data_IF_996696346492
#
_entry.id   IF_996696346492
#
_cell.length_a   1.000
_cell.length_b   1.000
_cell.length_c   1.000
_cell.angle_alpha   90.00
_cell.angle_beta   90.00
_cell.angle_gamma   90.00
#
_symmetry.space_group_name_H-M   'P 1'
#
loop_
_entity.id
_entity.type
_entity.pdbx_description
1 polymer ?
#
# COMPACT_ATOMS: atom_id res chain seq x y z
N UNK A 1 -13.77 -29.18 25.72
CA UNK A 1 -14.44 -29.02 24.26
C UNK A 1 -14.78 -27.97 23.63
N UNK A 2 -13.40 -27.66 23.06
CA UNK A 2 -13.05 -26.50 22.23
C UNK A 2 -13.77 -26.55 21.38
N UNK A 3 -13.87 -24.89 20.12
CA UNK A 3 -14.00 -24.97 18.85
C UNK A 3 -12.45 -24.18 18.97
N UNK A 4 -11.44 -25.21 18.27
CA UNK A 4 -9.61 -24.84 18.04
C UNK A 4 -9.63 -24.33 16.86
N UNK A 5 -10.36 -23.69 15.57
CA UNK A 5 -10.08 -23.31 14.42
C UNK A 5 -10.53 -21.45 13.99
N UNK A 6 -10.88 -21.07 15.11
CA UNK A 6 -11.10 -19.37 14.64
C UNK A 6 -9.66 -18.82 15.29
N UNK A 7 -8.57 -19.63 15.11
CA UNK A 7 -6.85 -18.66 16.11
C UNK A 7 -5.76 -18.14 15.18
N UNK A 8 -5.84 -19.03 13.82
CA UNK A 8 -4.73 -18.56 13.15
C UNK A 8 -5.18 -17.37 12.09
N UNK A 9 -6.16 -17.80 10.96
CA UNK A 9 -6.87 -16.83 10.10
C UNK A 9 -6.74 -15.11 11.13
N UNK A 10 -7.81 -14.70 11.70
CA UNK A 10 -7.53 -13.62 12.65
C UNK A 10 -6.22 -13.29 12.91
N UNK A 11 -5.00 -13.76 13.16
CA UNK A 11 -3.78 -13.53 13.79
C UNK A 11 -2.90 -13.09 12.30
N UNK A 12 -3.67 -14.10 11.25
CA UNK A 12 -2.62 -13.57 10.12
C UNK A 12 -3.29 -12.24 9.44
N UNK A 13 -4.63 -12.19 9.43
CA UNK A 13 -5.14 -10.77 9.11
C UNK A 13 -4.93 -9.55 10.12
N UNK A 14 -4.63 -9.50 11.46
CA UNK A 14 -3.91 -8.80 12.08
C UNK A 14 -3.02 -8.50 11.45
N UNK A 15 -2.16 -9.51 11.41
CA UNK A 15 -0.38 -9.14 11.12
C UNK A 15 -0.44 -8.41 9.44
N UNK A 16 -1.36 -9.24 8.49
CA UNK A 16 -1.84 -7.97 7.19
C UNK A 16 -1.88 -6.29 7.24
N UNK A 17 -3.02 -6.35 8.21
CA UNK A 17 -3.24 -5.13 8.49
C UNK A 17 -2.41 -4.42 8.44
N UNK A 18 -1.40 -4.86 10.11
CA UNK A 18 -0.02 -4.21 10.62
C UNK A 18 1.00 -4.19 9.26
N UNK A 19 1.08 -5.22 9.12
CA UNK A 19 2.03 -4.86 7.63
C UNK A 19 1.49 -3.81 6.54
N UNK A 20 0.32 -3.88 6.12
CA UNK A 20 0.04 -2.99 5.18
C UNK A 20 0.48 -1.41 6.00
N UNK A 21 -0.24 -1.05 7.54
CA UNK A 21 -0.61 0.09 7.64
C UNK A 21 1.06 0.40 8.17
N UNK A 22 2.14 -0.23 8.45
CA UNK A 22 3.49 -0.01 8.50
C UNK A 22 4.42 0.27 6.96
N UNK A 23 3.95 -0.37 6.07
CA UNK A 23 4.34 -0.60 4.50
C UNK A 23 3.97 0.74 3.83
N UNK A 24 2.70 1.21 4.30
CA UNK A 24 2.20 2.50 3.61
C UNK A 24 2.81 3.75 4.53
N UNK A 25 3.17 3.17 5.59
CA UNK A 25 3.61 4.90 6.30
C UNK A 25 5.23 4.90 6.00
N UNK A 26 5.89 3.76 5.92
CA UNK A 26 7.18 3.50 5.16
C UNK A 26 7.42 4.18 3.38
N UNK A 27 6.39 4.09 3.08
CA UNK A 27 6.70 4.82 1.43
C UNK A 27 6.17 6.30 2.09
N UNK A 28 5.51 6.74 2.52
CA UNK A 28 4.70 8.49 2.80
C UNK A 28 6.35 8.83 3.31
N UNK A 29 6.92 8.12 4.31
CA UNK A 29 8.32 8.72 5.01
C UNK A 29 9.65 8.81 4.17
N UNK A 30 9.54 7.71 3.36
CA UNK A 30 10.94 7.64 2.32
C UNK A 30 10.51 8.31 1.49
N UNK A 31 9.21 8.76 0.86
CA UNK A 31 9.45 9.34 -0.35
C UNK A 31 9.38 11.27 0.14
N UNK A 32 9.24 11.20 1.46
CA UNK A 32 9.11 12.50 1.92
C UNK A 32 7.91 13.54 1.61
N UNK A 33 7.14 12.58 1.65
CA UNK A 33 5.68 12.81 1.62
C UNK A 33 5.16 14.23 2.92
N UNK A 34 5.35 13.38 3.84
CA UNK A 34 5.21 14.03 5.44
C UNK A 34 6.30 14.49 5.85
N UNK A 35 6.46 15.13 6.83
CA UNK A 35 7.44 15.77 7.79
C UNK A 35 7.53 14.82 8.72
N UNK A 36 8.57 14.15 9.39
CA UNK A 36 9.45 13.51 10.74
C UNK A 36 8.09 13.18 11.73
N UNK A 37 7.37 14.88 12.10
CA UNK A 37 6.30 15.02 13.00
C UNK A 37 4.95 14.55 12.44
N UNK A 38 4.63 13.74 11.60
CA UNK A 38 3.69 13.39 11.25
C UNK A 38 3.63 11.41 11.20
N UNK A 39 4.68 11.26 12.22
CA UNK A 39 4.51 9.47 12.49
C UNK A 39 4.91 9.49 13.65
N UNK A 40 5.01 8.35 14.25
CA UNK A 40 5.45 7.20 15.60
C UNK A 40 6.47 6.61 15.13
N UNK A 41 7.85 7.02 15.96
CA UNK A 41 9.01 5.81 16.40
C UNK A 41 8.28 4.15 17.00
N UNK A 42 8.69 3.24 16.38
CA UNK A 42 8.42 1.83 17.31
C UNK A 42 9.66 1.41 16.72
N UNK A 43 10.46 0.57 17.52
CA UNK A 43 11.48 -0.11 16.90
C UNK A 43 10.18 -1.93 16.75
N UNK A 44 11.36 -2.47 16.15
CA UNK A 44 10.66 -3.79 16.04
C UNK A 44 12.22 -4.85 15.39
N UNK A 45 12.56 -5.27 16.23
CA UNK A 45 13.97 -5.81 15.79
C UNK A 45 15.37 -5.39 15.33
N UNK A 46 15.15 -3.97 16.01
CA UNK A 46 15.98 -3.05 15.67
C UNK A 46 16.25 -2.35 14.52
N UNK A 47 14.97 -2.56 13.64
CA UNK A 47 14.41 -1.45 12.23
C UNK A 47 13.75 -0.70 13.45
N UNK A 48 13.87 0.72 13.00
CA UNK A 48 13.06 1.97 13.30
C UNK A 48 11.98 1.98 12.47
N UNK A 49 10.82 1.51 12.81
CA UNK A 49 9.86 2.10 12.24
C UNK A 49 9.18 3.22 11.99
N UNK A 50 8.70 3.93 11.02
CA UNK A 50 8.02 5.02 11.40
C UNK A 50 6.23 4.77 10.74
N UNK A 51 5.55 4.80 12.19
CA UNK A 51 4.19 4.70 11.97
C UNK A 51 3.48 6.12 12.03
N UNK A 52 2.27 6.00 10.47
CA UNK A 52 1.41 6.86 10.52
C UNK A 52 0.80 7.54 11.32
N UNK A 53 0.27 8.89 12.22
CA UNK A 53 -0.34 8.89 12.97
C UNK A 53 -1.34 10.10 12.34
N UNK A 54 -2.56 10.21 13.06
CA UNK A 54 -3.66 11.21 13.08
C UNK A 54 -2.73 12.23 13.91
N UNK A 55 -3.07 13.42 12.69
CA UNK A 55 -2.78 14.99 13.68
C UNK A 55 -3.63 15.97 13.56
N UNK A 56 -3.70 17.01 13.99
CA UNK A 56 -4.75 17.84 14.55
C UNK A 56 -4.11 19.23 13.55
N UNK A 57 -2.42 19.37 13.47
CA UNK A 57 -1.88 20.26 12.88
C UNK A 57 -1.54 19.75 11.16
N UNK A 58 -1.51 18.69 10.63
CA UNK A 58 -1.28 18.11 9.72
C UNK A 58 -2.62 17.05 9.16
N UNK A 59 -3.84 17.87 8.74
CA UNK A 59 -4.77 16.69 8.41
C UNK A 59 -4.73 16.19 7.37
N UNK A 60 -3.97 16.03 6.12
CA UNK A 60 -3.35 15.42 5.09
C UNK A 60 -3.23 13.89 5.90
N UNK A 61 -2.53 14.10 6.66
CA UNK A 61 -1.59 12.91 7.57
C UNK A 61 -3.01 11.90 8.43
N UNK A 62 -4.01 12.67 9.00
CA UNK A 62 -5.15 11.73 9.25
C UNK A 62 -5.86 11.92 8.62
N UNK A 63 -5.81 12.45 7.46
CA UNK A 63 -7.08 11.41 6.18
C UNK A 63 -6.49 10.68 5.73
N UNK A 64 -5.01 9.52 5.56
CA UNK A 64 -4.31 8.86 4.91
C UNK A 64 -4.67 7.84 6.14
N UNK A 65 -4.66 8.23 7.10
CA UNK A 65 -5.30 7.01 8.45
C UNK A 65 -6.81 6.71 8.66
N UNK A 66 -7.57 7.37 7.73
CA UNK A 66 -8.80 7.64 8.05
C UNK A 66 -9.19 6.18 6.25
N UNK A 67 -8.24 6.82 5.46
CA UNK A 67 -8.52 5.98 4.13
C UNK A 67 -7.50 4.23 4.82
N UNK A 68 -6.93 4.46 5.59
CA UNK A 68 -6.14 2.61 6.30
C UNK A 68 -7.01 2.28 6.78
N UNK A 69 -8.11 3.23 7.84
CA UNK A 69 -9.03 2.38 8.57
C UNK A 69 -9.69 1.96 7.62
N UNK A 70 -10.99 2.46 6.71
CA UNK A 70 -11.17 1.78 5.13
C UNK A 70 -10.65 0.49 4.89
N UNK A 71 -10.01 0.79 4.19
CA UNK A 71 -8.81 -0.55 3.96
C UNK A 71 -9.08 -1.75 4.74
N UNK A 72 -8.56 -1.21 6.20
CA UNK A 72 -8.87 -2.59 7.29
C UNK A 72 -10.49 -3.06 7.66
N UNK A 73 -11.44 -2.33 7.37
CA UNK A 73 -12.78 -2.84 7.38
C UNK A 73 -13.26 -3.74 5.79
N UNK A 74 -12.40 -3.28 4.76
CA UNK A 74 -12.41 -4.17 3.38
C UNK A 74 -11.35 -5.74 3.82
N UNK A 75 -10.31 -5.53 4.69
CA UNK A 75 -9.75 -6.44 4.83
C UNK A 75 -10.21 -7.40 5.25
N UNK A 76 -10.70 -6.90 6.56
CA UNK A 76 -11.48 -7.93 8.02
C UNK A 76 -12.72 -8.72 7.02
N UNK A 77 -13.38 -7.83 5.65
CA UNK A 77 -14.46 -9.00 5.04
C UNK A 77 -14.41 -9.51 3.66
N UNK A 78 -12.73 -9.49 3.47
CA UNK A 78 -12.17 -10.32 2.44
C UNK A 78 -12.78 -9.62 1.15
N UNK A 79 -12.87 -8.39 1.10
CA UNK A 79 -13.29 -7.72 0.32
C UNK A 79 -12.15 -7.14 -0.34
N UNK A 80 -10.92 -6.70 -0.20
CA UNK A 80 -10.14 -6.10 -0.67
C UNK A 80 -8.99 -6.80 -1.69
N UNK A 81 -9.20 -6.27 -3.00
CA UNK A 81 -8.29 -6.95 -3.88
C UNK A 81 -6.98 -6.58 -4.38
N UNK A 82 -6.93 -4.92 -4.18
CA UNK A 82 -5.43 -4.04 -4.11
C UNK A 82 -6.48 -2.49 -3.20
N UNK A 83 -4.95 -2.06 -2.88
CA UNK A 83 -5.34 -0.40 -2.36
C UNK A 83 -3.95 -0.03 -3.31
N UNK A 84 -4.51 1.11 -4.19
CA UNK A 84 -3.15 2.25 -5.33
C UNK A 84 -3.19 3.18 -4.09
N UNK A 85 -2.29 3.32 -3.98
CA UNK A 85 -1.68 5.15 -2.91
C UNK A 85 -1.27 5.30 -4.84
N UNK A 86 -1.45 6.83 -4.91
CA UNK A 86 -1.03 7.70 -5.94
C UNK A 86 -0.72 8.77 -6.10
N UNK A 87 0.29 9.22 -6.63
CA UNK A 87 0.90 10.55 -6.55
C UNK A 87 0.57 11.41 -8.02
N UNK A 88 0.01 12.73 -8.12
CA UNK A 88 -0.22 12.79 -9.06
C UNK A 88 -0.32 14.35 -9.15
N UNK A 89 -0.03 15.62 -10.17
CA UNK A 89 0.31 16.81 -9.98
C UNK A 89 -1.18 17.26 -9.91
N UNK A 90 -1.87 18.76 -9.46
CA UNK A 90 -2.71 19.11 -9.38
C UNK A 90 -3.09 20.00 -10.75
N UNK A 91 -3.75 19.39 -11.48
CA UNK A 91 -3.78 20.12 -12.85
C UNK A 91 -5.18 21.28 -12.69
N UNK A 92 -4.56 22.15 -12.80
CA UNK A 92 -5.42 23.20 -12.64
C UNK A 92 -6.08 23.86 -13.97
N UNK A 93 -6.06 22.58 -14.88
CA UNK A 93 -6.79 22.73 -15.74
C UNK A 93 -7.83 21.51 -16.42
N UNK A 94 -8.04 21.12 -15.51
CA UNK A 94 -9.10 19.85 -15.96
C UNK A 94 -10.42 20.18 -15.44
N UNK A 95 -10.89 20.56 -16.90
CA UNK A 95 -12.23 20.96 -17.10
C UNK A 95 -13.44 19.99 -16.31
N UNK A 96 -14.17 19.83 -16.02
CA UNK A 96 -14.97 19.24 -15.29
C UNK A 96 -15.85 17.97 -16.42
N UNK A 97 -15.17 17.09 -17.18
CA UNK A 97 -15.72 16.20 -18.46
C UNK A 97 -16.07 14.83 -17.34
N UNK A 98 -17.39 14.35 -17.74
CA UNK A 98 -17.88 13.38 -16.69
C UNK A 98 -16.71 12.07 -16.03
N UNK A 99 -15.27 12.32 -16.23
CA UNK A 99 -14.27 10.81 -16.31
C UNK A 99 -13.48 11.98 -15.68
N UNK A 100 -13.13 11.56 -14.38
CA UNK A 100 -11.98 12.13 -13.46
C UNK A 100 -10.48 11.20 -14.25
N UNK A 101 -10.00 11.91 -14.77
CA UNK A 101 -8.98 11.31 -15.04
C UNK A 101 -7.34 12.07 -13.98
N UNK A 102 -6.69 11.02 -13.62
CA UNK A 102 -5.60 11.47 -13.10
C UNK A 102 -4.39 11.01 -13.91
N UNK A 103 -3.26 12.33 -14.41
CA UNK A 103 -2.02 11.79 -14.42
C UNK A 103 -1.04 11.68 -13.48
N UNK A 104 -0.59 10.00 -13.17
CA UNK A 104 -0.17 9.81 -11.96
C UNK A 104 1.35 9.22 -12.50
N UNK A 105 2.28 10.30 -11.40
CA UNK A 105 3.91 10.20 -11.79
C UNK A 105 3.92 9.13 -11.24
N UNK A 106 3.64 8.99 -10.01
CA UNK A 106 4.16 7.44 -9.19
C UNK A 106 2.39 6.99 -8.13
N UNK A 107 2.80 5.73 -8.18
CA UNK A 107 1.80 4.92 -7.43
C UNK A 107 2.25 3.55 -6.54
N UNK A 108 2.06 3.30 -5.62
CA UNK A 108 2.11 1.97 -4.67
C UNK A 108 0.99 1.35 -4.82
N UNK A 109 1.20 0.47 -5.45
CA UNK A 109 -0.18 -0.91 -5.48
C UNK A 109 0.13 -2.10 -4.75
N UNK A 110 -0.54 -2.25 -3.39
CA UNK A 110 -0.53 -2.96 -2.49
C UNK A 110 -1.50 -4.14 -2.64
N UNK A 111 -1.21 -5.41 -3.32
CA UNK A 111 -2.22 -6.32 -3.92
C UNK A 111 -2.20 -7.16 -2.41
N UNK A 112 -3.75 -7.91 -2.21
CA UNK A 112 -3.61 -8.69 -1.23
C UNK A 112 -4.36 -10.16 -1.70
N UNK A 113 -3.97 -11.25 -1.55
CA UNK A 113 -4.95 -12.49 -2.04
C UNK A 113 -5.18 -13.48 -0.34
N UNK A 114 -6.26 -13.45 -0.52
CA UNK A 114 -7.12 -14.23 0.79
C UNK A 114 -6.96 -15.76 0.52
N UNK A 115 -6.56 -17.05 0.90
CA UNK A 115 -6.65 -18.34 1.08
C UNK A 115 -4.46 -18.91 1.26
N UNK A 116 -3.83 -17.42 0.82
CA UNK A 116 -2.51 -17.88 1.22
C UNK A 116 -2.59 -16.68 1.73
N UNK A 117 -3.46 -15.72 2.13
CA UNK A 117 -3.08 -14.53 3.17
C UNK A 117 -1.56 -13.49 2.71
N UNK A 118 -1.78 -13.41 1.67
CA UNK A 118 -0.57 -12.91 0.94
C UNK A 118 -0.46 -11.12 0.78
N UNK A 119 0.51 -10.56 1.25
CA UNK A 119 0.43 -9.00 0.98
C UNK A 119 1.76 -8.95 -0.38
N UNK A 120 1.55 -8.50 -1.32
CA UNK A 120 2.57 -7.72 -2.22
C UNK A 120 2.53 -6.74 -2.28
N UNK A 121 3.46 -6.10 -2.53
CA UNK A 121 3.54 -4.24 -3.15
C UNK A 121 4.75 -4.19 -4.16
N UNK A 122 3.84 -3.61 -5.37
CA UNK A 122 4.68 -2.90 -6.63
C UNK A 122 4.41 -1.45 -6.41
N UNK A 123 5.66 -1.25 -6.99
CA UNK A 123 5.75 0.36 -7.12
C UNK A 123 6.06 0.47 -9.21
N UNK A 124 4.27 1.52 -9.25
CA UNK A 124 4.98 1.90 -10.81
C UNK A 124 5.25 3.39 -10.74
N UNK A 125 6.22 3.65 -11.14
CA UNK A 125 6.86 5.19 -11.43
C UNK A 125 7.29 5.88 -12.76
N UNK A 126 7.41 6.86 -13.26
CA UNK A 126 8.01 7.63 -14.17
C UNK A 126 9.26 7.93 -14.54
N UNK A 127 10.01 7.06 -13.73
CA UNK A 127 11.49 7.19 -13.18
C UNK A 127 12.38 6.99 -14.70
N UNK A 128 12.86 8.20 -15.45
CA UNK A 128 13.68 8.46 -16.50
C UNK A 128 15.16 8.30 -15.65
N UNK A 129 15.78 7.81 -14.66
CA UNK A 129 16.95 7.65 -14.28
C UNK A 129 17.32 5.98 -14.70
N UNK A 130 18.19 5.38 -15.05
CA UNK A 130 18.32 4.14 -15.38
C UNK A 130 17.87 2.90 -14.73
N UNK A 131 17.29 1.90 -15.44
CA UNK A 131 16.00 1.21 -14.96
C UNK A 131 16.96 0.15 -14.39
N UNK A 132 18.56 0.12 -14.28
CA UNK A 132 19.28 -0.62 -13.54
C UNK A 132 19.46 -0.84 -12.27
N UNK A 133 19.86 0.59 -11.51
CA UNK A 133 19.29 1.41 -10.06
C UNK A 133 18.71 0.46 -9.09
N UNK A 134 17.05 0.21 -9.23
CA UNK A 134 16.04 -0.35 -8.96
C UNK A 134 15.97 -1.95 -9.32
N UNK A 135 16.48 -2.27 -10.51
CA UNK A 135 16.53 -4.21 -10.61
C UNK A 135 17.71 -4.42 -9.33
N UNK A 136 18.10 -3.78 -9.01
CA UNK A 136 19.52 -4.70 -7.63
C UNK A 136 18.06 -4.96 -6.44
N UNK A 137 17.16 -4.88 -6.20
CA UNK A 137 15.83 -5.40 -5.46
C UNK A 137 16.02 -6.98 -5.55
N UNK A 138 17.59 -7.48 -4.46
CA UNK A 138 16.84 -8.54 -4.02
C UNK A 138 15.73 -9.59 -4.26
N UNK A 139 15.23 -10.08 -5.00
CA UNK A 139 13.91 -11.21 -4.98
C UNK A 139 14.62 -12.37 -4.16
N UNK A 140 15.16 -12.60 -2.98
CA UNK A 140 15.09 -13.40 -2.29
C UNK A 140 14.47 -15.03 -2.41
N UNK A 141 14.34 -15.69 -2.51
CA UNK A 141 13.27 -17.22 -2.05
C UNK A 141 12.99 -16.81 -0.70
N UNK A 142 11.39 -16.98 -0.79
CA UNK A 142 10.42 -17.44 0.69
C UNK A 142 11.08 -18.28 1.82
N UNK A 143 12.33 -18.10 3.03
CA UNK A 143 12.50 -18.81 3.46
C UNK A 143 11.80 -18.96 4.87
N UNK A 144 11.36 -17.77 5.40
CA UNK A 144 10.41 -17.32 6.37
C UNK A 144 9.51 -15.52 6.42
N UNK A 145 8.47 -15.58 7.14
CA UNK A 145 7.02 -14.79 6.96
C UNK A 145 8.36 -13.37 7.24
N UNK A 146 9.19 -13.75 8.23
CA UNK A 146 9.86 -11.96 9.24
C UNK A 146 10.84 -12.09 7.80
N UNK A 147 11.61 -12.54 7.52
CA UNK A 147 12.81 -12.34 6.20
C UNK A 147 11.88 -11.88 5.20
N UNK A 148 11.00 -12.07 5.16
CA UNK A 148 10.12 -11.44 3.69
C UNK A 148 9.68 -9.86 4.35
N UNK A 149 9.46 -9.82 5.45
CA UNK A 149 8.73 -8.91 5.88
C UNK A 149 9.92 -7.42 5.96
N UNK A 150 11.28 -8.09 6.52
CA UNK A 150 12.37 -7.06 6.87
C UNK A 150 12.91 -7.11 5.33
N UNK A 151 12.74 -7.56 4.58
CA UNK A 151 13.23 -7.54 3.22
C UNK A 151 12.18 -7.06 2.35
N UNK A 152 10.91 -6.64 2.17
CA UNK A 152 10.01 -5.71 2.39
C UNK A 152 10.01 -4.49 2.69
N UNK A 153 10.74 -4.16 3.66
CA UNK A 153 10.95 -2.57 4.47
C UNK A 153 11.96 -2.13 3.77
N UNK A 154 12.91 -3.31 3.67
CA UNK A 154 14.41 -2.63 3.14
C UNK A 154 14.18 -2.16 1.98
N UNK A 155 13.64 -2.88 0.77
CA UNK A 155 13.07 -2.73 -0.94
C UNK A 155 12.29 -1.26 -0.42
N UNK A 156 11.65 -0.60 0.11
CA UNK A 156 10.63 0.11 0.26
C UNK A 156 11.85 1.36 0.69
N UNK A 157 12.64 1.47 1.45
CA UNK A 157 13.67 2.18 2.05
C UNK A 157 14.29 2.65 0.65
N UNK A 158 15.18 1.20 -0.05
CA UNK A 158 15.99 1.38 -1.16
C UNK A 158 15.04 2.26 -2.18
N UNK A 159 14.22 2.15 -2.69
CA UNK A 159 13.40 2.07 -3.56
C UNK A 159 12.78 4.12 -3.29
N UNK A 160 12.97 4.45 -2.01
CA UNK A 160 12.43 5.98 -1.73
C UNK A 160 13.32 6.76 -1.63
N UNK A 161 14.98 6.18 -1.37
CA UNK A 161 16.20 6.57 -1.05
C UNK A 161 16.70 6.84 -3.01
N UNK A 162 16.38 5.95 -3.59
CA UNK A 162 17.11 6.32 -4.83
C UNK A 162 16.32 6.28 -6.04
N UNK A 163 14.79 6.85 -5.80
CA UNK A 163 13.99 7.31 -6.50
C UNK A 163 14.16 9.05 -6.83
N UNK A 164 13.90 9.63 -7.78
CA UNK A 164 13.96 10.80 -8.36
C UNK A 164 13.28 11.86 -7.23
N UNK A 165 13.50 13.07 -6.63
CA UNK A 165 12.74 14.13 -5.51
C UNK A 165 10.92 13.90 -6.37
N UNK A 166 10.54 13.83 -5.65
CA UNK A 166 8.75 14.14 -5.67
C UNK A 166 9.17 16.01 -6.42
N UNK A 167 7.93 16.22 -7.32
CA UNK A 167 7.72 18.06 -7.18
C UNK A 167 7.31 18.08 -6.04
N UNK A 168 6.98 19.57 -5.53
CA UNK A 168 7.13 20.62 -4.84
C UNK A 168 5.10 20.29 -4.39
N UNK A 169 4.66 20.56 -5.38
CA UNK A 169 3.32 20.27 -5.31
C UNK A 169 2.87 19.48 -6.25
N UNK A 170 2.08 18.70 -4.90
CA UNK A 170 2.00 17.20 -5.06
C UNK A 170 0.63 16.94 -4.52
N UNK A 171 -0.74 16.27 -4.80
CA UNK A 171 -1.89 15.31 -4.42
C UNK A 171 -1.83 13.91 -4.58
N UNK A 172 -2.70 13.68 -3.40
CA UNK A 172 -1.96 11.67 -2.86
C UNK A 172 -3.84 11.67 -3.05
N UNK A 173 -4.18 10.52 -3.47
CA UNK A 173 -5.54 9.88 -3.58
C UNK A 173 -4.66 8.21 -3.21
N UNK A 174 -6.26 7.78 -3.20
CA UNK A 174 -6.20 5.94 -2.65
C UNK A 174 -7.32 5.24 -3.66
N UNK A 175 -6.87 4.81 -4.33
CA UNK A 175 -7.97 3.66 -5.21
C UNK A 175 -8.00 2.28 -4.31
N UNK A 176 -9.24 1.72 -4.34
CA UNK A 176 -9.19 0.40 -3.81
C UNK A 176 -9.93 -0.44 -4.73
N UNK A 177 -9.43 -1.55 -4.66
CA UNK A 177 -10.41 -2.54 -6.17
C UNK A 177 -10.75 -3.95 -5.31
N UNK A 178 -11.48 -4.35 -5.79
CA UNK A 178 -12.14 -5.91 -4.45
C UNK A 178 -12.58 -6.78 -5.17
N UNK A 179 -13.07 -8.39 -4.67
CA UNK A 179 -13.13 -9.21 -5.37
C UNK A 179 -15.02 -9.29 -5.53
N UNK A 180 -14.60 -8.63 -7.16
CA UNK A 180 -16.13 -8.97 -7.58
C UNK A 180 -17.44 -9.76 -7.26
N UNK A 181 -16.44 -11.31 -6.77
CA UNK A 181 -17.38 -12.44 -6.30
C UNK A 181 -17.68 -12.75 -4.99
N UNK A 182 -17.49 -11.71 -4.07
CA UNK A 182 -17.48 -11.38 -3.06
C UNK A 182 -18.67 -10.28 -2.07
N UNK A 183 -18.13 -9.22 -3.20
CA UNK A 183 -18.55 -7.63 -2.00
C UNK A 183 -19.45 -7.64 -2.98
N UNK A 184 -20.25 -6.87 -2.51
CA UNK A 184 -22.03 -6.24 -2.93
C UNK A 184 -21.41 -5.12 -3.29
N UNK A 185 -22.55 -4.92 -3.97
CA UNK A 185 -22.20 -3.62 -4.76
C UNK A 185 -22.64 -2.14 -3.90
N UNK A 186 -23.20 -2.61 -3.33
CA UNK A 186 -23.80 -0.95 -2.43
C UNK A 186 -22.22 -0.94 -0.92
N UNK A 187 -21.42 -1.83 -1.08
CA UNK A 187 -20.36 -1.73 -0.47
C UNK A 187 -19.40 -0.45 -0.67
N UNK A 188 -19.47 0.04 0.35
CA UNK A 188 -18.38 1.42 0.31
C UNK A 188 -17.89 1.36 1.98
N UNK A 189 -16.42 1.37 1.80
CA UNK A 189 -15.41 1.54 3.39
C UNK A 189 -15.10 2.54 3.70
N UNK A 190 -15.07 3.27 4.97
CA UNK A 190 -15.07 4.67 5.68
C UNK A 190 -13.67 5.07 4.93
N UNK A 191 -14.34 6.55 4.69
CA UNK A 191 -13.21 7.59 3.98
C UNK A 191 -13.07 7.37 2.13
N UNK A 192 -14.16 6.19 1.91
CA UNK A 192 -14.35 6.35 -0.15
C UNK A 192 -15.72 6.45 -0.20
N UNK A 193 -15.20 6.61 -1.45
CA UNK A 193 -16.59 6.51 -2.50
C UNK A 193 -16.86 5.50 -3.66
N UNK A 194 -17.69 5.36 -4.36
CA UNK A 194 -17.86 4.90 -5.69
C UNK A 194 -16.89 5.52 -6.72
N UNK A 195 -16.22 4.71 -7.59
CA UNK A 195 -15.21 5.87 -8.30
C UNK A 195 -15.17 5.49 -9.92
N UNK A 196 -16.42 5.12 -10.32
CA UNK A 196 -16.73 4.48 -11.98
C UNK A 196 -16.56 5.10 -12.96
N UNK A 197 -16.28 6.51 -12.36
CA UNK A 197 -15.88 7.44 -13.78
C UNK A 197 -13.90 7.63 -13.19
N UNK A 198 -13.24 7.05 -12.77
CA UNK A 198 -12.05 7.50 -12.27
C UNK A 198 -11.11 6.27 -12.64
N UNK A 199 -10.02 6.82 -14.10
CA UNK A 199 -9.37 6.48 -14.41
C UNK A 199 -7.76 6.70 -14.04
N UNK A 200 -6.83 6.08 -13.70
CA UNK A 200 -5.71 6.34 -13.53
C UNK A 200 -4.69 6.20 -14.73
N UNK A 201 -4.40 7.22 -15.26
CA UNK A 201 -3.36 7.26 -16.55
C UNK A 201 -1.90 7.45 -15.66
N UNK A 202 -1.25 6.29 -17.11
CA UNK A 202 0.41 6.90 -17.14
C UNK A 202 0.74 6.73 -17.88
N UNK A 203 1.59 7.83 -17.83
CA UNK A 203 2.60 7.74 -19.45
C UNK A 203 3.33 6.52 -19.26
N UNK A 204 3.55 6.21 -20.93
CA UNK A 204 3.77 5.31 -21.45
C UNK A 204 5.01 4.56 -21.17
N UNK A 205 6.15 5.49 -20.63
CA UNK A 205 7.24 4.87 -20.05
C UNK A 205 7.69 4.57 -18.83
N UNK A 206 6.73 4.04 -17.82
CA UNK A 206 6.57 3.87 -16.46
C UNK A 206 6.94 2.67 -15.98
N UNK A 207 7.95 2.76 -14.91
CA UNK A 207 8.62 1.65 -14.78
C UNK A 207 7.62 1.07 -13.71
N UNK A 208 7.37 -0.70 -13.48
CA UNK A 208 7.11 -1.31 -12.66
C UNK A 208 7.71 -2.55 -12.02
N UNK A 209 8.01 -2.17 -10.64
CA UNK A 209 9.41 -2.91 -10.05
C UNK A 209 8.28 -3.68 -8.27
N UNK A 210 8.53 -5.03 -8.73
CA UNK A 210 7.80 -5.33 -7.38
C UNK A 210 9.13 -5.75 -6.34
N UNK A 211 8.45 -4.63 -5.10
CA UNK A 211 9.13 -3.88 -3.80
C UNK A 211 9.14 -5.42 -3.10
N UNK A 212 7.96 -6.32 -2.90
CA UNK A 212 8.49 -7.89 -1.92
C UNK A 212 7.04 -8.16 -2.00
N UNK A 213 6.88 -9.06 -1.42
CA UNK A 213 5.68 -10.08 -1.25
C UNK A 213 6.10 -10.91 -0.04
N UNK A 214 4.98 -11.20 0.95
CA UNK A 214 4.75 -11.66 2.46
C UNK A 214 3.52 -12.64 2.72
N UNK A 215 3.58 -13.86 2.37
CA UNK A 215 2.70 -14.69 3.24
C UNK A 215 2.48 -15.09 4.30
N UNK A 216 1.65 -15.01 4.87
CA UNK A 216 1.55 -15.48 6.28
C UNK A 216 1.12 -17.55 5.95
N UNK A 217 1.75 -18.39 6.91
CA UNK A 217 1.66 -19.63 6.83
C UNK A 217 0.34 -20.19 7.10
N UNK A 218 -0.68 -20.95 5.96
CA UNK A 218 -1.72 -21.72 6.08
C UNK A 218 -1.00 -22.79 5.90
N UNK A 219 -0.75 -23.47 7.26
CA UNK A 219 -0.66 -24.81 7.18
C UNK A 219 -1.46 -26.20 6.59
N UNK A 220 -1.48 -26.03 5.30
CA UNK A 220 -2.35 -26.76 4.48
C UNK A 220 -2.08 -28.35 4.78
N UNK A 221 -3.02 -28.74 5.58
CA UNK A 221 -2.64 -29.97 6.56
C UNK A 221 -3.38 -30.64 5.39
N UNK A 222 -2.35 -31.38 4.33
CA UNK A 222 -2.28 -32.59 3.77
C UNK A 222 -2.58 -33.78 4.37
N UNK A 223 -3.85 -33.82 4.53
CA UNK A 223 -4.57 -35.42 4.96
C UNK A 223 -4.89 -36.14 3.42
#
# INVERSE_FOLDING_TARGET
MFPNELGVELQSLVFIKKLFAVAVSYVLYFRDIFPESAFHDKQLEGIELKILKESSILPASSKIVYWLKGCFDAIDRHFLKSATIALYLSDKDLHPSKICEYNIIESYCFRLSYGQEKLSLDLKTENKGEPSTICEISNCPEIEVRNATLNLLKNIRTAGERLSKLPSELMITMKLQYYDEVTPESYVPPGFKHADNVSFNFEEDNINIRLGNVKTHQNAHTD
#
